data_IF_215649497859
#
_entry.id   IF_215649497859
#
_cell.length_a   1.000
_cell.length_b   1.000
_cell.length_c   1.000
_cell.angle_alpha   90.00
_cell.angle_beta   90.00
_cell.angle_gamma   90.00
#
_symmetry.space_group_name_H-M   'P 1'
#
loop_
_entity.id
_entity.type
_entity.pdbx_description
1 polymer ?
#
# COMPACT_ATOMS: atom_id res chain seq x y z
N UNK A 1 20.62 -32.17 30.90
CA UNK A 1 21.73 -32.61 30.19
C UNK A 1 23.28 -32.83 31.58
N UNK A 2 23.35 -31.89 32.34
CA UNK A 2 24.06 -31.32 32.82
C UNK A 2 24.55 -32.00 34.66
N UNK A 3 23.37 -32.37 34.88
CA UNK A 3 23.43 -33.10 36.42
C UNK A 3 23.96 -34.51 36.16
N UNK A 4 23.71 -35.55 34.86
CA UNK A 4 24.63 -36.77 35.22
C UNK A 4 25.82 -36.10 34.67
N UNK A 5 26.74 -35.36 34.40
CA UNK A 5 28.26 -34.60 33.79
C UNK A 5 28.84 -34.22 35.24
N UNK A 6 27.90 -33.59 36.15
CA UNK A 6 28.50 -33.52 37.69
C UNK A 6 28.42 -34.95 38.35
N UNK A 7 27.17 -35.20 38.46
CA UNK A 7 27.38 -36.84 38.96
C UNK A 7 28.86 -37.49 38.51
N UNK A 8 28.81 -37.72 37.30
CA UNK A 8 30.25 -38.58 37.13
C UNK A 8 31.65 -37.94 37.22
N UNK A 9 31.72 -36.79 37.24
CA UNK A 9 33.01 -36.41 37.17
C UNK A 9 32.92 -35.87 39.08
N UNK A 10 31.99 -35.89 39.64
CA UNK A 10 31.52 -36.22 41.18
C UNK A 10 32.24 -37.50 41.44
N UNK A 11 31.60 -38.68 41.10
CA UNK A 11 32.05 -39.88 41.20
C UNK A 11 33.42 -40.10 41.14
N UNK A 12 34.17 -39.89 39.85
CA UNK A 12 35.56 -40.11 39.62
C UNK A 12 36.23 -39.24 40.57
N UNK A 13 35.74 -38.39 40.90
CA UNK A 13 36.90 -37.19 41.91
C UNK A 13 36.31 -38.16 43.27
N UNK A 14 35.38 -38.03 43.32
CA UNK A 14 35.20 -39.25 45.01
C UNK A 14 36.15 -40.40 45.02
N UNK A 15 36.19 -41.06 43.77
CA UNK A 15 37.14 -42.62 44.07
C UNK A 15 38.67 -42.22 43.21
N UNK A 16 39.02 -41.25 42.65
CA UNK A 16 40.35 -40.81 42.85
C UNK A 16 40.77 -40.50 44.20
N UNK A 17 40.20 -39.73 44.93
CA UNK A 17 40.21 -39.64 46.44
C UNK A 17 40.22 -40.82 46.85
N UNK A 18 39.24 -41.51 47.05
CA UNK A 18 39.42 -42.84 47.76
C UNK A 18 40.88 -43.55 47.65
N UNK A 19 41.01 -43.53 46.02
CA UNK A 19 42.45 -44.15 45.97
C UNK A 19 43.80 -43.58 46.72
N UNK A 20 43.65 -42.32 46.48
CA UNK A 20 44.70 -41.66 46.62
C UNK A 20 44.82 -41.83 48.78
N UNK A 21 43.46 -41.74 49.43
CA UNK A 21 43.56 -42.47 50.79
C UNK A 21 44.44 -43.57 51.03
N UNK A 22 43.72 -44.35 50.34
CA UNK A 22 44.30 -45.82 50.25
C UNK A 22 45.63 -46.05 49.63
N UNK A 23 46.16 -45.55 49.12
CA UNK A 23 47.63 -45.80 48.54
C UNK A 23 48.55 -44.87 49.78
N UNK A 24 48.08 -44.10 50.55
CA UNK A 24 48.49 -43.02 51.37
C UNK A 24 48.20 -44.12 52.95
N UNK A 25 47.31 -44.80 53.47
CA UNK A 25 47.42 -45.61 54.09
C UNK A 25 48.09 -47.32 54.43
N UNK A 26 48.18 -47.54 53.19
CA UNK A 26 49.56 -48.42 52.98
C UNK A 26 50.85 -48.29 52.36
N UNK A 27 51.34 -46.83 52.80
CA UNK A 27 52.64 -46.04 52.97
C UNK A 27 53.23 -46.76 54.15
N UNK A 28 52.42 -46.67 55.45
CA UNK A 28 52.44 -46.61 56.97
C UNK A 28 53.08 -48.02 57.48
N UNK A 29 52.61 -49.23 56.68
CA UNK A 29 52.96 -50.26 57.08
C UNK A 29 53.88 -51.01 56.23
N UNK A 30 55.24 -50.88 56.79
CA UNK A 30 56.34 -51.69 56.08
C UNK A 30 57.68 -51.41 56.01
N UNK A 31 58.50 -51.86 56.66
CA UNK A 31 59.59 -52.06 56.94
C UNK A 31 59.82 -53.28 55.68
N UNK A 32 61.52 -52.99 55.44
CA UNK A 32 62.38 -53.14 54.59
C UNK A 32 62.06 -54.33 53.39
N UNK A 33 62.40 -53.76 51.84
CA UNK A 33 62.81 -54.60 50.73
C UNK A 33 62.24 -55.75 50.12
N UNK A 34 61.41 -56.27 51.09
CA UNK A 34 60.48 -57.11 50.18
C UNK A 34 59.32 -56.79 50.33
N UNK A 35 58.62 -55.48 50.51
CA UNK A 35 57.11 -54.67 50.92
C UNK A 35 57.31 -54.16 48.85
N UNK A 36 58.51 -53.23 48.57
CA UNK A 36 58.47 -52.70 47.13
C UNK A 36 57.60 -53.14 46.00
N UNK A 37 58.07 -54.81 46.14
CA UNK A 37 57.72 -55.36 45.01
C UNK A 37 56.34 -56.04 45.30
N UNK A 38 55.91 -56.30 46.31
CA UNK A 38 54.11 -57.00 46.47
C UNK A 38 53.19 -55.29 46.51
N UNK A 39 54.18 -54.20 46.86
CA UNK A 39 53.41 -52.78 46.50
C UNK A 39 53.12 -52.37 44.84
N UNK A 40 53.88 -52.89 44.57
CA UNK A 40 54.18 -52.34 43.09
C UNK A 40 52.84 -53.27 42.40
N UNK A 41 53.06 -54.95 43.06
CA UNK A 41 52.16 -56.05 42.10
C UNK A 41 50.80 -55.60 42.89
N UNK A 42 50.15 -54.86 43.60
CA UNK A 42 49.05 -54.80 44.38
C UNK A 42 48.44 -53.15 43.36
N UNK A 43 49.70 -52.62 43.11
CA UNK A 43 49.14 -51.23 42.78
C UNK A 43 48.94 -51.48 41.10
N UNK A 44 49.40 -52.79 40.53
CA UNK A 44 49.07 -52.99 39.49
C UNK A 44 47.99 -54.15 38.93
N UNK A 45 47.64 -54.21 40.49
CA UNK A 45 46.38 -55.06 39.84
C UNK A 45 45.18 -53.93 39.90
N UNK A 46 45.24 -53.53 41.10
CA UNK A 46 44.61 -51.94 41.34
C UNK A 46 44.22 -50.98 40.23
N UNK A 47 45.27 -50.61 39.38
CA UNK A 47 45.30 -50.29 38.12
C UNK A 47 44.48 -51.00 37.36
N UNK A 48 44.62 -52.29 37.19
CA UNK A 48 43.88 -53.06 36.05
C UNK A 48 42.51 -52.84 36.30
N UNK A 49 41.99 -53.01 37.61
CA UNK A 49 40.41 -53.08 38.13
C UNK A 49 40.17 -51.88 37.81
N UNK A 50 40.48 -50.50 38.20
CA UNK A 50 40.03 -49.45 37.38
C UNK A 50 40.38 -49.19 36.05
N UNK A 51 40.95 -49.64 35.40
CA UNK A 51 41.17 -49.61 34.39
C UNK A 51 39.78 -50.54 33.16
N UNK A 52 39.74 -51.79 33.82
CA UNK A 52 38.71 -52.39 32.89
C UNK A 52 37.58 -51.97 33.55
N UNK A 53 37.13 -51.25 34.97
CA UNK A 53 35.73 -50.63 34.79
C UNK A 53 35.69 -49.35 34.02
N UNK A 54 36.36 -48.83 33.76
CA UNK A 54 36.66 -47.37 32.80
C UNK A 54 36.98 -47.90 31.68
N UNK A 55 37.26 -48.98 31.33
CA UNK A 55 37.18 -49.61 29.44
C UNK A 55 35.73 -50.12 29.27
N UNK A 56 34.88 -50.72 30.41
CA UNK A 56 33.40 -51.06 30.18
C UNK A 56 32.86 -49.85 30.17
N UNK A 57 32.43 -49.10 30.71
CA UNK A 57 31.99 -47.93 30.78
C UNK A 57 32.05 -46.52 29.47
N UNK A 58 33.51 -46.60 29.24
CA UNK A 58 33.54 -46.24 27.86
C UNK A 58 32.95 -46.92 26.49
N UNK A 59 33.15 -48.26 26.95
CA UNK A 59 32.34 -49.17 25.91
C UNK A 59 31.21 -48.71 25.89
N UNK A 60 30.97 -48.84 26.61
CA UNK A 60 29.15 -48.59 26.75
C UNK A 60 28.42 -47.23 26.80
N UNK A 61 28.96 -46.05 26.84
CA UNK A 61 28.66 -44.69 26.78
C UNK A 61 29.37 -43.94 25.61
N UNK A 62 30.54 -44.63 25.07
CA UNK A 62 30.68 -44.11 24.06
C UNK A 62 30.21 -43.78 23.00
N UNK A 63 29.40 -45.08 21.86
CA UNK A 63 28.61 -45.21 20.77
C UNK A 63 27.59 -44.29 20.70
N UNK A 64 27.00 -44.26 22.06
CA UNK A 64 25.72 -43.54 22.11
C UNK A 64 25.66 -41.79 22.22
N UNK A 65 27.04 -41.42 22.72
CA UNK A 65 27.15 -40.12 22.50
C UNK A 65 27.65 -39.81 21.05
N UNK A 66 28.75 -40.53 20.19
CA UNK A 66 29.00 -40.15 19.22
C UNK A 66 28.00 -40.75 18.20
N UNK A 67 26.77 -41.34 18.03
CA UNK A 67 25.92 -41.82 17.73
C UNK A 67 24.47 -40.37 17.79
N UNK A 68 24.37 -40.05 18.40
CA UNK A 68 23.83 -38.66 18.97
C UNK A 68 24.20 -37.16 18.27
N UNK A 69 25.50 -37.07 18.24
CA UNK A 69 26.42 -36.25 17.66
C UNK A 69 25.94 -36.09 15.76
N UNK A 70 25.70 -37.42 15.73
CA UNK A 70 26.49 -37.85 14.41
C UNK A 70 24.69 -37.68 13.26
N UNK A 71 23.66 -37.97 14.51
CA UNK A 71 22.45 -37.69 14.08
C UNK A 71 21.96 -36.46 14.03
N UNK A 72 23.06 -35.44 15.07
CA UNK A 72 22.40 -34.43 15.28
C UNK A 72 22.81 -33.54 14.31
N UNK A 73 23.57 -33.68 13.46
CA UNK A 73 24.42 -32.78 12.18
C UNK A 73 23.95 -33.25 11.36
N UNK A 74 23.60 -35.02 10.71
CA UNK A 74 22.63 -35.48 9.75
C UNK A 74 21.18 -34.06 9.64
N UNK A 75 20.53 -34.57 10.72
CA UNK A 75 19.45 -33.87 10.63
C UNK A 75 19.32 -32.49 10.46
N UNK A 76 20.71 -31.74 11.05
CA UNK A 76 20.71 -30.22 11.02
C UNK A 76 20.96 -30.05 9.87
N UNK A 77 21.86 -30.71 8.68
CA UNK A 77 22.27 -30.42 7.46
C UNK A 77 21.40 -30.76 6.39
N UNK A 78 20.33 -31.82 6.78
CA UNK A 78 18.99 -32.45 6.24
C UNK A 78 18.07 -31.11 6.24
N UNK A 79 17.64 -30.57 7.76
CA UNK A 79 16.81 -29.33 7.50
C UNK A 79 17.37 -27.94 7.05
N UNK A 80 18.93 -28.05 7.05
CA UNK A 80 19.30 -26.87 6.02
C UNK A 80 19.17 -26.95 4.68
N UNK A 81 19.35 -28.02 4.06
CA UNK A 81 19.13 -28.69 3.03
C UNK A 81 17.68 -28.36 2.27
N UNK A 82 17.10 -28.94 3.23
CA UNK A 82 15.26 -28.73 2.74
C UNK A 82 14.76 -26.63 3.21
N UNK A 83 15.39 -25.85 4.19
CA UNK A 83 14.93 -24.60 4.64
C UNK A 83 15.75 -24.53 3.39
N UNK A 84 17.17 -24.33 2.71
CA UNK A 84 17.61 -23.64 1.22
C UNK A 84 16.78 -24.03 -0.14
N UNK A 85 16.36 -25.10 -0.44
CA UNK A 85 15.14 -25.36 -1.19
C UNK A 85 14.22 -24.89 -1.24
N UNK A 86 13.78 -24.89 0.25
CA UNK A 86 12.21 -23.89 0.30
C UNK A 86 12.31 -22.32 -0.09
N UNK A 87 13.49 -21.51 0.43
CA UNK A 87 13.85 -20.31 0.37
C UNK A 87 14.06 -20.61 -1.08
N UNK A 88 14.61 -21.15 -2.35
CA UNK A 88 14.89 -21.00 -3.67
C UNK A 88 13.81 -21.30 -4.38
N UNK A 89 12.92 -21.82 -3.98
CA UNK A 89 11.73 -22.17 -4.34
C UNK A 89 10.56 -20.99 -4.67
N UNK A 90 10.57 -20.34 -3.60
CA UNK A 90 10.12 -19.06 -2.57
C UNK A 90 10.53 -17.97 -3.61
N UNK A 91 11.83 -17.75 -3.57
CA UNK A 91 12.61 -16.73 -4.35
C UNK A 91 12.47 -17.10 -5.98
N UNK A 92 12.27 -18.38 -6.42
CA UNK A 92 11.50 -18.49 -7.91
C UNK A 92 10.42 -17.55 -8.05
N UNK A 93 9.16 -18.03 -6.90
CA UNK A 93 7.96 -17.81 -7.47
C UNK A 93 7.58 -16.39 -7.32
N UNK A 94 8.73 -15.80 -6.33
CA UNK A 94 8.59 -13.83 -6.13
C UNK A 94 9.52 -13.79 -7.99
N UNK A 95 10.31 -14.07 -8.25
CA UNK A 95 10.66 -13.25 -8.79
C UNK A 95 10.38 -13.61 -10.71
N UNK A 96 9.37 -14.71 -10.57
CA UNK A 96 8.21 -14.99 -11.65
C UNK A 96 7.15 -14.06 -11.56
N UNK A 97 6.38 -13.81 -10.18
CA UNK A 97 5.55 -12.95 -9.98
C UNK A 97 6.09 -11.57 -10.15
N UNK A 98 6.94 -11.08 -9.92
CA UNK A 98 7.35 -9.66 -10.68
C UNK A 98 8.09 -9.82 -11.98
N UNK A 99 8.24 -10.70 -12.79
CA UNK A 99 8.19 -10.30 -13.97
C UNK A 99 6.92 -10.57 -14.83
N UNK A 100 5.54 -11.03 -14.22
CA UNK A 100 4.45 -11.00 -14.39
C UNK A 100 3.88 -9.29 -13.95
N UNK A 101 3.98 -8.89 -12.77
CA UNK A 101 3.76 -7.52 -12.85
C UNK A 101 4.05 -6.53 -14.07
N UNK A 102 5.68 -6.62 -14.48
CA UNK A 102 6.30 -5.87 -15.15
C UNK A 102 5.27 -5.93 -16.60
N UNK A 103 4.50 -6.99 -16.96
CA UNK A 103 4.14 -6.89 -18.27
C UNK A 103 2.67 -6.76 -17.72
N UNK A 104 1.97 -6.81 -16.63
CA UNK A 104 0.87 -6.32 -16.29
C UNK A 104 0.38 -4.46 -16.32
N UNK A 105 1.53 -4.36 -15.82
CA UNK A 105 2.12 -2.56 -15.64
C UNK A 105 1.91 -2.23 -17.62
N UNK A 106 2.84 -2.35 -18.17
CA UNK A 106 3.15 -2.56 -19.61
C UNK A 106 1.71 -2.60 -20.22
N UNK A 107 0.80 -3.61 -19.77
CA UNK A 107 -0.58 -3.71 -20.57
C UNK A 107 -1.49 -2.16 -19.54
N UNK A 108 -1.17 -2.19 -18.77
CA UNK A 108 -2.09 -0.69 -18.17
C UNK A 108 -2.13 0.31 -18.37
N UNK A 109 -0.30 0.44 -18.68
CA UNK A 109 -0.27 2.24 -19.32
C UNK A 109 -0.44 1.89 -20.81
N UNK A 110 -0.10 0.95 -21.34
CA UNK A 110 -1.19 0.73 -23.04
C UNK A 110 -2.41 1.28 -22.99
N UNK A 111 -3.09 0.72 -22.05
CA UNK A 111 -4.87 0.62 -21.96
C UNK A 111 -5.06 1.93 -21.50
N UNK A 112 -4.08 2.66 -20.23
CA UNK A 112 -4.45 3.98 -19.90
C UNK A 112 -4.58 5.41 -21.02
N UNK A 113 -3.03 4.80 -21.66
CA UNK A 113 -2.98 5.72 -23.35
C UNK A 113 -3.94 5.62 -24.02
N UNK A 114 -4.32 4.66 -24.48
CA UNK A 114 -5.58 4.91 -25.11
C UNK A 114 -6.97 5.32 -24.70
N UNK A 115 -7.39 4.83 -23.58
CA UNK A 115 -8.32 5.42 -22.69
C UNK A 115 -8.09 7.03 -22.82
N UNK A 116 -7.21 7.67 -22.24
CA UNK A 116 -7.16 8.93 -22.02
C UNK A 116 -7.35 9.66 -23.59
N UNK A 117 -6.50 9.30 -24.43
CA UNK A 117 -7.06 9.79 -25.77
C UNK A 117 -8.02 9.73 -26.12
N UNK A 118 -8.71 8.90 -25.74
CA UNK A 118 -9.96 8.19 -26.26
C UNK A 118 -10.92 9.48 -25.76
N UNK A 119 -11.02 9.05 -24.01
CA UNK A 119 -11.55 10.46 -23.54
C UNK A 119 -11.38 11.93 -23.80
N UNK A 120 -10.16 12.32 -24.18
CA UNK A 120 -9.83 13.50 -24.70
C UNK A 120 -10.41 14.01 -25.51
N UNK A 121 -10.54 13.13 -26.60
CA UNK A 121 -11.09 13.10 -27.58
C UNK A 121 -12.82 13.84 -27.69
N UNK A 122 -13.44 12.70 -26.92
CA UNK A 122 -14.64 12.56 -26.12
C UNK A 122 -14.87 14.32 -25.78
N UNK A 123 -14.23 14.42 -24.38
CA UNK A 123 -14.57 15.88 -23.75
C UNK A 123 -14.03 17.04 -24.82
N UNK A 124 -13.11 16.94 -25.77
CA UNK A 124 -12.96 17.79 -26.53
C UNK A 124 -14.17 18.07 -27.40
N UNK A 125 -14.82 17.57 -28.20
CA UNK A 125 -15.95 16.89 -28.88
C UNK A 125 -17.26 17.68 -28.27
N UNK A 126 -17.34 16.93 -26.94
CA UNK A 126 -18.32 17.96 -26.43
C UNK A 126 -18.46 19.42 -26.21
N UNK A 127 -16.92 19.78 -25.42
CA UNK A 127 -16.84 20.86 -25.59
C UNK A 127 -16.97 22.04 -26.78
N UNK A 128 -17.24 21.50 -27.41
CA UNK A 128 -17.13 22.63 -29.20
C UNK A 128 -18.27 22.17 -28.91
N UNK A 129 -19.26 20.82 -28.99
CA UNK A 129 -20.60 21.26 -29.21
C UNK A 129 -21.29 22.17 -28.10
N UNK A 130 -20.76 22.22 -27.04
CA UNK A 130 -21.44 23.10 -25.77
C UNK A 130 -21.01 24.63 -26.14
N UNK A 131 -20.23 24.75 -26.46
CA UNK A 131 -19.72 25.96 -26.91
C UNK A 131 -20.41 26.64 -27.75
N UNK A 132 -20.96 26.16 -29.11
CA UNK A 132 -21.59 25.74 -30.31
C UNK A 132 -23.10 25.93 -29.71
N UNK A 133 -23.77 25.59 -28.63
CA UNK A 133 -24.68 25.94 -28.16
C UNK A 133 -24.90 26.98 -27.03
N UNK A 134 -24.10 27.64 -26.37
CA UNK A 134 -23.87 28.57 -25.70
C UNK A 134 -23.81 29.98 -27.08
N UNK A 135 -23.29 29.92 -27.83
CA UNK A 135 -22.94 30.74 -29.20
C UNK A 135 -24.53 30.82 -29.87
N UNK A 136 -25.39 29.61 -30.08
CA UNK A 136 -26.28 30.03 -30.60
C UNK A 136 -27.29 30.69 -29.39
N UNK A 137 -27.29 29.94 -28.49
CA UNK A 137 -28.42 30.88 -27.20
C UNK A 137 -27.90 32.20 -26.88
N UNK A 138 -26.75 32.52 -27.17
CA UNK A 138 -26.30 33.70 -27.01
C UNK A 138 -26.97 34.43 -28.00
N UNK A 139 -26.94 34.44 -29.11
CA UNK A 139 -27.09 35.24 -30.55
C UNK A 139 -28.71 35.36 -30.32
N UNK A 140 -29.27 34.20 -29.99
CA UNK A 140 -30.89 34.28 -29.67
C UNK A 140 -31.37 35.12 -28.80
N UNK A 141 -30.76 35.32 -27.79
CA UNK A 141 -30.63 36.10 -26.08
C UNK A 141 -30.61 37.67 -27.02
N UNK A 142 -29.07 37.57 -27.80
CA UNK A 142 -28.92 39.44 -28.23
C UNK A 142 -30.19 39.68 -29.39
N UNK A 143 -31.02 38.93 -30.47
CA UNK A 143 -31.23 39.00 -30.77
C UNK A 143 -32.82 39.53 -30.46
N UNK A 144 -32.91 38.70 -29.04
CA UNK A 144 -34.73 39.32 -28.31
C UNK A 144 -34.51 40.41 -27.66
N UNK A 145 -33.33 41.01 -27.33
CA UNK A 145 -33.11 41.86 -26.17
C UNK A 145 -33.36 43.30 -27.37
N UNK A 146 -32.59 42.88 -28.61
CA UNK A 146 -32.34 43.89 -29.81
C UNK A 146 -33.62 44.36 -30.33
N UNK A 147 -34.63 43.33 -30.20
CA UNK A 147 -36.03 43.71 -30.97
C UNK A 147 -37.14 44.17 -29.70
N UNK A 148 -36.64 43.85 -28.37
CA UNK A 148 -37.44 44.51 -27.34
C UNK A 148 -36.64 46.01 -27.47
N UNK A 149 -35.43 46.10 -27.41
CA UNK A 149 -35.21 47.76 -27.24
C UNK A 149 -35.32 48.16 -28.26
N UNK A 150 -35.36 47.64 -29.91
CA UNK A 150 -36.08 48.52 -30.32
C UNK A 150 -37.86 48.79 -30.53
N UNK A 151 -38.51 48.33 -29.66
CA UNK A 151 -39.88 48.51 -29.49
C UNK A 151 -40.22 49.26 -28.44
N UNK A 152 -39.29 49.50 -27.84
CA UNK A 152 -39.11 50.58 -26.48
C UNK A 152 -38.45 51.80 -27.08
N UNK A 153 -37.53 51.94 -27.51
CA UNK A 153 -37.21 52.58 -28.16
C UNK A 153 -38.47 53.46 -29.13
N UNK A 154 -39.04 52.72 -30.36
CA UNK A 154 -40.33 53.20 -31.01
C UNK A 154 -41.42 53.74 -30.25
N UNK A 155 -41.53 52.84 -28.82
CA UNK A 155 -42.97 53.50 -28.01
C UNK A 155 -42.54 55.37 -27.29
N UNK A 156 -41.30 54.97 -27.15
CA UNK A 156 -40.74 56.55 -26.44
C UNK A 156 -40.85 57.57 -27.48
N UNK A 157 -40.28 57.38 -29.16
CA UNK A 157 -40.79 58.09 -30.01
C UNK A 157 -41.79 58.76 -29.91
N UNK A 158 -42.88 57.66 -29.87
CA UNK A 158 -44.47 57.90 -30.56
C UNK A 158 -44.91 59.02 -29.38
N UNK A 159 -44.56 58.29 -28.02
CA UNK A 159 -45.23 59.32 -26.77
C UNK A 159 -43.87 60.39 -26.78
N UNK A 160 -42.48 60.79 -27.24
CA UNK A 160 -42.37 62.35 -27.19
C UNK A 160 -43.22 62.95 -28.64
N UNK A 161 -43.12 62.28 -29.57
CA UNK A 161 -43.91 62.73 -30.93
C UNK A 161 -45.57 63.25 -30.30
N UNK A 162 -46.16 62.28 -29.74
CA UNK A 162 -47.90 63.17 -29.25
C UNK A 162 -47.60 64.47 -28.82
N UNK A 163 -46.82 64.07 -27.19
CA UNK A 163 -46.70 65.71 -26.43
C UNK A 163 -45.91 66.62 -27.05
N UNK A 164 -45.38 66.14 -27.85
CA UNK A 164 -44.87 67.42 -29.28
C UNK A 164 -46.03 68.49 -30.00
N UNK A 165 -46.60 67.44 -30.25
CA UNK A 165 -47.93 67.74 -31.05
C UNK A 165 -48.84 68.12 -30.51
N UNK A 166 -49.43 67.84 -29.40
CA UNK A 166 -50.27 68.34 -28.50
C UNK A 166 -49.65 69.76 -27.77
N UNK A 167 -48.10 70.02 -27.18
CA UNK A 167 -48.09 71.14 -27.52
C UNK A 167 -47.98 72.17 -28.57
N UNK A 168 -47.64 71.95 -29.84
CA UNK A 168 -47.46 72.49 -30.74
C UNK A 168 -49.37 72.96 -30.90
N UNK A 169 -50.29 72.07 -30.85
CA UNK A 169 -51.66 72.24 -30.91
C UNK A 169 -52.18 73.19 -30.02
N UNK A 170 -51.69 73.17 -28.75
CA UNK A 170 -51.74 74.38 -27.55
C UNK A 170 -51.59 75.72 -28.18
N UNK A 171 -50.55 76.04 -28.89
CA UNK A 171 -49.96 76.98 -28.96
C UNK A 171 -50.80 77.74 -30.38
N UNK A 172 -51.22 76.68 -31.25
CA UNK A 172 -52.03 77.29 -32.56
C UNK A 172 -53.55 77.45 -32.24
N UNK A 173 -53.80 77.10 -30.74
CA UNK A 173 -55.16 77.12 -30.54
C UNK A 173 -56.27 78.57 -30.52
N UNK A 174 -56.65 79.10 -31.92
CA UNK A 174 -57.06 80.21 -31.81
C UNK A 174 -58.33 80.77 -31.41
N UNK A 175 -59.14 81.04 -31.29
CA UNK A 175 -60.72 81.46 -31.29
C UNK A 175 -61.14 81.18 -32.61
N UNK A 176 -60.31 81.79 -34.14
CA UNK A 176 -60.53 81.51 -35.54
C UNK A 176 -60.79 80.02 -35.51
N UNK A 177 -59.65 79.34 -35.25
CA UNK A 177 -59.12 77.73 -36.05
C UNK A 177 -60.04 77.34 -34.82
N UNK A 178 -60.79 77.24 -33.55
CA UNK A 178 -61.79 76.26 -33.34
C UNK A 178 -63.07 76.66 -34.23
N UNK A 179 -63.66 77.75 -34.44
CA UNK A 179 -64.96 78.01 -35.35
C UNK A 179 -64.42 77.18 -37.07
N UNK A 180 -63.30 77.55 -36.94
CA UNK A 180 -62.88 76.48 -38.57
C UNK A 180 -63.20 74.67 -38.13
N UNK A 181 -62.34 74.64 -36.79
CA UNK A 181 -62.49 72.76 -36.51
C UNK A 181 -64.51 72.41 -36.63
N UNK A 182 -65.13 73.38 -35.90
CA UNK A 182 -66.71 73.11 -35.31
C UNK A 182 -67.05 73.14 -36.83
N UNK A 183 -66.85 74.21 -37.70
CA UNK A 183 -67.75 73.91 -39.11
C UNK A 183 -66.81 72.39 -39.65
N UNK A 184 -65.71 72.67 -40.11
CA UNK A 184 -65.48 71.12 -40.65
C UNK A 184 -66.02 70.02 -40.04
N UNK A 185 -66.08 70.04 -38.58
CA UNK A 185 -66.24 68.66 -38.13
C UNK A 185 -68.59 68.17 -38.21
N UNK A 186 -69.31 69.35 -38.68
CA UNK A 186 -70.21 69.56 -38.61
C UNK A 186 -70.49 69.22 -40.41
N UNK A 187 -69.54 69.96 -41.02
CA UNK A 187 -69.42 69.11 -42.85
C UNK A 187 -69.04 67.81 -43.03
N UNK A 188 -68.35 67.10 -42.05
CA UNK A 188 -67.98 66.12 -41.42
C UNK A 188 -68.77 64.60 -41.69
N UNK A 189 -69.98 65.39 -40.59
CA UNK A 189 -71.26 64.34 -40.38
C UNK A 189 -72.11 64.67 -41.32
N UNK A 190 -71.96 65.58 -42.25
CA UNK A 190 -73.23 65.92 -43.53
C UNK A 190 -72.65 65.09 -44.83
N UNK A 191 -71.12 64.44 -44.72
CA UNK A 191 -70.71 63.36 -45.73
C UNK A 191 -70.15 62.37 -45.45
N UNK A 192 -71.27 61.40 -44.49
CA UNK A 192 -71.23 60.16 -43.93
C UNK A 192 -72.56 59.94 -44.59
N UNK A 193 -73.22 59.48 -45.30
CA UNK A 193 -74.08 58.95 -45.78
C UNK A 193 -74.01 57.19 -44.97
N UNK A 194 -75.38 57.32 -44.03
CA UNK A 194 -74.93 56.02 -43.58
C UNK A 194 -74.64 54.33 -44.54
#
# INVERSE_FOLDING_TARGET
MTRNRRVFALSSILFVSFFAVATARAAEQGGKATAQTANEIFNWINFAIVASVLLWLCWKKAPGFFRRRAEAISSAITKAGGAKAAAEAQLREAKNKLANIQKEIAELRAVAERESAAEVARIRAAAQTDAQKIAAAANAEIEAAERAGRLELKALAAQLAVEGAESLLVQLLTPKAQDSLISNFVKSLEGRPN
#
